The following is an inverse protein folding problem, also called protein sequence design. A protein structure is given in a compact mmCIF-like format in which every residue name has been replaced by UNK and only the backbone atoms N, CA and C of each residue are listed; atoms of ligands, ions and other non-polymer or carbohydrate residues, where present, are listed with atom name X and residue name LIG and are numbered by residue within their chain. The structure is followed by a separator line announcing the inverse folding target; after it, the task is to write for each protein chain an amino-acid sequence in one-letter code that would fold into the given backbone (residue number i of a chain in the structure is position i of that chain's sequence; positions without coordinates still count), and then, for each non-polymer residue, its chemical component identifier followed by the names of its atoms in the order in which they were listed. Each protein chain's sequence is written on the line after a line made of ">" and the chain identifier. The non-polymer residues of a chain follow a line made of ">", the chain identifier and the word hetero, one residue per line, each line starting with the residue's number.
data_IF_135255400235
#
_entry.id   IF_135255400235
#
_cell.length_a   1.000
_cell.length_b   1.000
_cell.length_c   1.000
_cell.angle_alpha   90.00
_cell.angle_beta   90.00
_cell.angle_gamma   90.00
#
_symmetry.space_group_name_H-M   'P 1'
#
loop_
_entity.id
_entity.type
_entity.pdbx_description
1 polymer ?
#
# COMPACT_ATOMS: atom_id res chain seq x y z
N UNK A 1 56.52 -47.76 -41.60
CA UNK A 1 56.26 -48.30 -40.20
C UNK A 1 54.84 -47.76 -39.50
N UNK A 2 53.81 -48.64 -39.11
CA UNK A 2 52.65 -48.75 -38.75
C UNK A 2 52.33 -47.22 -37.77
N UNK A 3 50.75 -47.23 -37.99
CA UNK A 3 49.87 -47.64 -37.60
C UNK A 3 48.70 -47.30 -38.13
N UNK A 4 47.42 -47.97 -38.46
CA UNK A 4 46.28 -47.72 -38.84
C UNK A 4 44.78 -47.43 -37.29
N UNK A 5 44.08 -46.70 -37.60
CA UNK A 5 42.38 -46.65 -37.50
C UNK A 5 42.05 -45.33 -37.89
N UNK A 6 40.96 -45.86 -38.37
CA UNK A 6 40.04 -46.60 -39.25
C UNK A 6 38.37 -45.49 -38.22
N UNK A 7 37.54 -45.36 -38.54
CA UNK A 7 36.38 -44.76 -37.88
C UNK A 7 35.29 -43.48 -39.15
N UNK A 8 34.51 -44.13 -40.48
CA UNK A 8 33.58 -43.57 -40.08
C UNK A 8 32.78 -43.84 -39.15
N UNK A 9 31.52 -43.06 -38.87
CA UNK A 9 30.28 -43.07 -39.08
C UNK A 9 29.38 -41.91 -38.72
N UNK A 10 28.27 -42.60 -39.99
CA UNK A 10 27.17 -40.88 -39.83
C UNK A 10 26.30 -41.30 -38.49
N UNK A 11 25.26 -40.65 -38.94
CA UNK A 11 23.90 -40.77 -38.29
C UNK A 11 24.20 -40.28 -36.50
N UNK A 12 23.44 -39.52 -35.26
CA UNK A 12 21.76 -39.63 -35.68
C UNK A 12 21.56 -38.78 -34.95
N UNK A 13 20.90 -37.52 -35.06
CA UNK A 13 19.59 -36.36 -33.83
C UNK A 13 19.27 -37.50 -32.95
N UNK A 14 19.61 -36.98 -31.78
CA UNK A 14 18.61 -37.76 -30.55
C UNK A 14 17.99 -36.81 -29.96
N UNK A 15 16.37 -36.86 -30.65
CA UNK A 15 15.17 -36.18 -29.84
C UNK A 15 14.88 -37.14 -28.32
N UNK A 16 15.24 -36.53 -27.42
CA UNK A 16 14.80 -37.51 -26.41
C UNK A 16 15.28 -36.33 -25.28
N UNK A 17 13.76 -36.17 -24.04
CA UNK A 17 13.06 -36.16 -23.37
C UNK A 17 12.38 -35.34 -23.65
N UNK A 18 10.77 -36.12 -23.45
CA UNK A 18 9.56 -35.04 -23.64
C UNK A 18 9.14 -36.06 -22.05
N UNK A 19 9.39 -36.67 -21.11
CA UNK A 19 9.26 -37.29 -19.95
C UNK A 19 10.27 -37.07 -18.60
N UNK A 20 10.25 -35.52 -18.32
CA UNK A 20 10.25 -35.63 -16.81
C UNK A 20 9.06 -35.99 -16.16
N UNK A 21 9.70 -36.77 -15.37
CA UNK A 21 7.98 -36.70 -14.00
C UNK A 21 7.61 -35.32 -13.38
N UNK A 22 6.88 -34.94 -13.61
CA UNK A 22 5.69 -34.10 -12.54
C UNK A 22 6.12 -33.78 -11.57
N UNK A 23 7.05 -32.64 -10.95
CA UNK A 23 7.67 -32.32 -9.56
C UNK A 23 5.95 -32.64 -8.79
N UNK A 24 6.19 -33.35 -7.95
CA UNK A 24 5.19 -33.50 -6.78
C UNK A 24 4.20 -32.49 -6.63
N UNK A 25 3.35 -31.15 -6.33
CA UNK A 25 2.66 -30.47 -6.30
C UNK A 25 3.62 -29.94 -4.41
N UNK A 26 4.11 -29.18 -4.23
CA UNK A 26 4.96 -28.26 -3.27
C UNK A 26 3.46 -28.31 -2.26
N UNK A 27 3.75 -28.42 -0.95
CA UNK A 27 2.20 -28.67 -0.34
C UNK A 27 2.17 -27.20 0.17
N UNK A 28 1.12 -26.25 -0.67
CA UNK A 28 0.76 -25.00 -0.05
C UNK A 28 0.88 -24.85 1.67
N UNK A 29 1.53 -24.12 2.05
CA UNK A 29 1.70 -24.42 3.44
C UNK A 29 0.11 -24.04 4.12
N UNK A 30 -0.26 -23.99 5.34
CA UNK A 30 -0.89 -24.05 5.65
C UNK A 30 -1.31 -22.80 6.29
N UNK A 31 -2.15 -21.94 5.12
CA UNK A 31 -2.44 -20.54 5.30
C UNK A 31 -2.73 -20.02 6.41
N UNK A 32 -1.33 -19.33 7.26
CA UNK A 32 -1.69 -18.56 8.23
C UNK A 32 -2.61 -18.16 8.76
N UNK A 33 -3.00 -17.43 10.10
CA UNK A 33 -4.24 -16.90 10.38
C UNK A 33 -4.78 -15.71 9.76
N UNK A 34 -5.44 -15.28 8.61
CA UNK A 34 -5.69 -14.33 7.76
C UNK A 34 -5.41 -13.15 9.53
N UNK A 35 -4.87 -12.02 8.54
CA UNK A 35 -4.07 -11.17 9.92
C UNK A 35 -5.84 -10.41 10.13
N UNK A 36 -5.81 -10.83 11.53
CA UNK A 36 -7.51 -10.44 12.13
C UNK A 36 -7.67 -8.66 11.64
N UNK A 37 -8.59 -8.49 11.01
CA UNK A 37 -9.05 -6.79 11.12
C UNK A 37 -9.00 -6.54 11.98
N UNK A 38 -7.88 -4.96 12.43
CA UNK A 38 -7.47 -4.38 13.32
C UNK A 38 -9.10 -3.77 13.80
N UNK A 39 -9.62 -4.26 15.17
CA UNK A 39 -10.21 -3.26 15.79
C UNK A 39 -10.04 -2.29 15.48
N UNK A 40 -11.18 -1.31 14.92
CA UNK A 40 -11.08 0.11 14.76
C UNK A 40 -11.77 0.80 16.03
N UNK A 41 -12.03 0.61 17.04
CA UNK A 41 -12.48 0.89 18.28
C UNK A 41 -11.77 1.04 19.39
N UNK A 42 -10.05 -0.09 19.22
CA UNK A 42 -9.36 -0.09 20.21
C UNK A 42 -8.01 0.61 19.08
N UNK A 43 -7.91 1.30 18.38
CA UNK A 43 -6.84 2.21 17.84
C UNK A 43 -5.48 2.93 18.63
N UNK A 44 -3.99 2.54 18.61
CA UNK A 44 -3.22 2.69 19.31
C UNK A 44 -3.12 4.30 19.34
N UNK A 45 -2.42 5.28 20.00
CA UNK A 45 -2.14 6.55 19.68
C UNK A 45 -1.58 6.91 18.96
N UNK A 46 -1.01 8.37 18.42
CA UNK A 46 -0.10 8.73 17.35
C UNK A 46 0.50 10.03 17.94
N UNK A 47 1.63 9.63 17.96
CA UNK A 47 2.36 10.36 18.24
C UNK A 47 2.67 11.97 17.50
N UNK A 48 2.37 13.15 18.92
CA UNK A 48 2.50 14.35 18.34
C UNK A 48 3.35 14.88 17.16
N UNK A 49 4.21 14.46 17.37
CA UNK A 49 5.82 15.05 16.44
C UNK A 49 5.97 14.24 14.92
N UNK A 50 4.79 13.85 14.72
CA UNK A 50 4.62 12.82 13.45
C UNK A 50 4.05 14.55 12.76
N UNK A 51 2.95 15.19 13.48
CA UNK A 51 1.79 15.86 12.77
C UNK A 51 2.87 17.20 12.61
N UNK A 52 4.00 17.76 13.84
CA UNK A 52 4.68 18.52 13.49
C UNK A 52 5.20 18.61 12.16
N UNK A 53 6.14 17.66 12.02
CA UNK A 53 6.80 17.27 10.31
C UNK A 53 5.83 17.07 9.38
N UNK A 54 4.42 16.44 9.54
CA UNK A 54 4.15 16.36 8.09
C UNK A 54 3.47 17.86 7.80
N UNK A 55 3.39 18.93 8.88
CA UNK A 55 3.27 20.11 8.75
C UNK A 55 4.15 21.22 8.20
N UNK A 56 5.47 20.45 8.54
CA UNK A 56 6.69 21.06 7.92
C UNK A 56 6.52 21.24 6.38
N UNK A 57 6.39 19.81 5.64
CA UNK A 57 6.06 19.35 4.78
C UNK A 57 5.35 20.45 3.80
N UNK A 58 5.47 21.26 2.93
CA UNK A 58 4.79 21.91 1.95
C UNK A 58 4.27 20.76 0.91
N UNK A 59 4.55 19.57 1.03
CA UNK A 59 3.85 18.79 -0.07
C UNK A 59 2.64 17.93 0.64
N UNK A 60 2.62 17.88 2.18
CA UNK A 60 2.04 17.27 2.90
C UNK A 60 0.80 18.22 3.57
N UNK A 61 1.35 19.24 3.86
CA UNK A 61 0.49 20.05 4.23
C UNK A 61 -0.55 20.81 3.65
N UNK A 62 -0.61 20.70 2.43
CA UNK A 62 -1.55 21.11 0.95
C UNK A 62 -2.83 20.32 0.75
N UNK A 63 -2.62 19.14 1.79
CA UNK A 63 -3.99 18.33 1.44
C UNK A 63 -5.06 18.47 2.60
N UNK A 64 -6.20 18.89 1.82
CA UNK A 64 -7.75 18.82 2.77
C UNK A 64 -8.22 18.01 2.07
N UNK A 65 -9.53 17.86 3.06
CA UNK A 65 -10.81 17.54 2.28
C UNK A 65 -11.59 18.16 0.97
N UNK A 66 -11.81 18.11 0.28
CA UNK A 66 -12.76 18.90 -0.64
C UNK A 66 -14.46 18.46 -0.26
N UNK A 67 -15.19 20.01 -0.93
CA UNK A 67 -16.85 19.36 -0.66
C UNK A 67 -17.51 18.06 -0.93
N UNK A 68 -17.00 17.25 -1.52
CA UNK A 68 -17.32 16.10 -2.11
C UNK A 68 -16.84 15.15 -1.29
N UNK A 69 -15.60 15.20 -0.62
CA UNK A 69 -15.37 14.12 0.59
C UNK A 69 -15.72 14.80 2.13
N UNK A 70 -15.86 15.43 1.86
CA UNK A 70 -16.61 16.49 3.47
C UNK A 70 -18.29 15.67 3.30
N UNK A 71 -19.25 15.83 2.16
CA UNK A 71 -20.50 15.64 2.10
C UNK A 71 -20.32 13.69 2.05
N UNK A 72 -19.44 13.20 1.31
CA UNK A 72 -19.03 11.89 1.83
C UNK A 72 -19.17 11.05 3.24
N UNK A 73 -17.90 11.75 3.42
CA UNK A 73 -18.16 11.82 5.02
C UNK A 73 -19.09 12.03 6.28
N UNK A 74 -20.61 13.12 5.83
CA UNK A 74 -21.23 13.53 6.73
C UNK A 74 -22.30 12.28 6.15
N UNK A 75 -22.38 11.82 5.05
CA UNK A 75 -23.45 10.78 4.93
C UNK A 75 -23.13 9.50 5.25
N UNK A 76 -21.84 8.91 5.34
CA UNK A 76 -21.48 7.86 5.16
C UNK A 76 -21.28 7.18 7.15
N UNK A 77 -20.25 8.34 7.57
CA UNK A 77 -19.85 8.57 8.58
C UNK A 77 -18.54 8.21 8.75
N UNK A 78 -17.82 8.45 10.34
CA UNK A 78 -16.62 8.13 10.41
C UNK A 78 -16.35 6.88 9.99
N UNK A 79 -16.99 6.07 11.28
CA UNK A 79 -16.94 4.19 11.04
C UNK A 79 -16.90 3.79 9.92
N UNK A 80 -17.69 4.10 9.55
CA UNK A 80 -17.84 3.41 7.44
C UNK A 80 -16.35 3.47 6.83
N UNK A 81 -16.08 4.72 6.69
CA UNK A 81 -15.00 5.70 6.77
C UNK A 81 -13.76 4.95 6.81
N UNK A 82 -13.57 4.18 7.87
CA UNK A 82 -12.80 3.75 8.47
C UNK A 82 -13.04 1.93 8.17
N UNK A 83 -14.15 1.81 7.87
CA UNK A 83 -14.21 0.19 7.62
C UNK A 83 -13.39 -0.08 5.98
N UNK A 84 -13.40 1.07 4.88
CA UNK A 84 -13.06 1.24 3.56
C UNK A 84 -11.58 1.47 4.23
N UNK A 85 -11.47 2.61 4.70
CA UNK A 85 -9.83 2.37 5.00
C UNK A 85 -9.14 1.15 5.35
N UNK A 86 -9.65 0.09 6.20
CA UNK A 86 -8.97 -0.72 6.65
C UNK A 86 -9.11 -1.96 5.16
N UNK A 87 -9.72 -2.24 4.34
CA UNK A 87 -9.56 -2.70 3.19
C UNK A 87 -8.88 -2.22 2.38
N UNK A 88 -8.42 -0.75 2.15
CA UNK A 88 -7.62 -0.13 1.29
C UNK A 88 -6.08 -0.61 1.63
N UNK A 89 -6.32 -0.60 3.32
CA UNK A 89 -4.96 -0.65 3.74
C UNK A 89 -4.45 -2.03 3.84
N UNK A 90 -5.01 -3.01 3.75
CA UNK A 90 -5.01 -4.89 3.65
C UNK A 90 -4.18 -5.07 2.07
N UNK A 91 -5.76 -4.40 1.16
CA UNK A 91 -5.27 -5.03 0.08
C UNK A 91 -3.93 -4.33 -0.82
N UNK A 92 -3.67 -2.80 -0.54
CA UNK A 92 -3.15 -2.23 -1.57
C UNK A 92 -1.96 -1.66 -0.83
N UNK A 93 -1.97 -1.50 0.68
CA UNK A 93 -0.62 -1.43 0.82
C UNK A 93 0.52 -2.14 1.66
N UNK A 94 -0.58 -3.09 2.47
CA UNK A 94 0.17 -4.02 3.49
C UNK A 94 0.87 -5.25 2.79
N UNK A 95 0.68 -5.27 2.05
CA UNK A 95 1.65 -6.11 1.15
C UNK A 95 2.98 -6.04 1.01
N UNK A 96 3.68 -6.82 0.49
CA UNK A 96 5.10 -6.58 0.71
C UNK A 96 5.21 -5.92 -0.75
N UNK A 97 4.81 -6.25 -1.69
CA UNK A 97 5.02 -5.73 -2.64
C UNK A 97 3.66 -5.24 -3.61
N UNK A 98 3.24 -4.30 -3.20
CA UNK A 98 1.45 -4.03 -3.38
C UNK A 98 1.84 -3.30 -5.23
N UNK A 99 0.55 -4.03 -6.01
CA UNK A 99 0.54 -3.68 -7.10
C UNK A 99 0.50 -2.42 -7.45
N UNK A 100 1.16 -1.68 -8.59
CA UNK A 100 1.00 -0.11 -8.80
C UNK A 100 1.94 0.39 -7.41
N UNK A 101 2.63 0.17 -6.75
CA UNK A 101 3.37 0.53 -5.73
C UNK A 101 4.10 1.97 -6.19
N UNK A 102 3.53 2.88 -5.48
CA UNK A 102 3.95 4.71 -5.59
C UNK A 102 2.56 5.03 -6.57
N UNK A 103 1.85 4.50 -6.72
CA UNK A 103 0.34 5.01 -8.07
C UNK A 103 -0.83 4.24 -7.60
N UNK A 104 -0.98 3.61 -6.82
CA UNK A 104 -2.11 2.60 -5.59
C UNK A 104 -3.11 3.54 -5.62
N UNK A 105 -2.90 4.48 -4.59
CA UNK A 105 -4.14 5.49 -3.82
C UNK A 105 -4.26 6.40 -5.01
N UNK A 106 -5.64 6.66 -5.45
CA UNK A 106 -5.93 7.73 -6.48
C UNK A 106 -6.32 9.08 -5.32
N UNK A 107 -5.66 10.32 -6.29
CA UNK A 107 -5.66 11.28 -5.45
C UNK A 107 -7.08 12.07 -4.81
N UNK A 108 -8.09 11.61 -5.35
CA UNK A 108 -9.45 12.09 -4.91
C UNK A 108 -10.89 10.91 -4.94
N UNK A 109 -11.41 11.53 -4.35
CA UNK A 109 -12.73 10.67 -4.42
C UNK A 109 -13.31 10.04 -3.74
N UNK A 110 -12.63 9.72 -2.09
CA UNK A 110 -12.38 9.30 -1.04
C UNK A 110 -11.95 10.04 0.23
N UNK A 111 -12.42 10.08 1.19
CA UNK A 111 -11.65 11.01 2.18
C UNK A 111 -10.59 10.32 3.00
N UNK A 112 -10.37 8.67 2.96
CA UNK A 112 -9.23 8.36 2.71
C UNK A 112 -8.08 8.62 2.07
N UNK A 113 -8.35 8.49 0.34
CA UNK A 113 -7.26 8.63 -0.35
C UNK A 113 -6.62 10.46 0.03
N UNK A 114 -7.28 11.39 0.36
CA UNK A 114 -6.19 12.34 0.77
C UNK A 114 -6.19 12.42 2.12
N UNK A 115 -6.08 11.85 3.20
CA UNK A 115 -5.63 11.29 4.27
C UNK A 115 -4.42 10.25 4.15
N UNK A 116 -4.30 9.21 2.88
CA UNK A 116 -3.19 9.09 2.46
C UNK A 116 -2.50 9.55 1.97
N UNK A 117 -2.65 10.47 1.64
CA UNK A 117 -1.52 11.40 0.94
C UNK A 117 -1.34 12.71 1.89
N UNK A 118 -2.28 13.06 2.29
CA UNK A 118 -1.72 14.03 3.53
C UNK A 118 -0.64 13.34 4.50
N UNK A 119 -0.86 11.95 4.89
CA UNK A 119 -0.42 11.69 6.03
C UNK A 119 1.06 10.58 5.61
N UNK A 120 1.59 10.84 4.14
CA UNK A 120 2.52 9.58 3.71
C UNK A 120 2.23 8.06 3.61
N UNK A 121 0.67 8.03 3.93
CA UNK A 121 0.58 6.07 3.98
C UNK A 121 -0.08 5.92 2.45
N UNK A 122 0.23 6.47 1.49
CA UNK A 122 -0.27 6.28 0.25
C UNK A 122 0.68 5.07 -0.22
N UNK A 123 1.43 4.92 0.12
CA UNK A 123 2.53 3.71 -0.77
C UNK A 123 3.75 3.44 0.21
N UNK A 124 4.83 2.07 -0.14
CA UNK A 124 5.84 1.84 0.90
C UNK A 124 6.94 2.70 0.86
N UNK A 125 7.53 3.21 -0.11
CA UNK A 125 8.39 4.79 -0.35
C UNK A 125 7.83 5.19 0.85
N UNK A 126 6.63 5.82 0.96
CA UNK A 126 5.87 6.91 1.83
C UNK A 126 6.23 6.34 2.78
N UNK A 127 5.48 5.10 3.47
CA UNK A 127 5.01 4.92 4.63
C UNK A 127 7.08 3.98 5.29
N UNK A 128 8.21 4.07 4.33
CA UNK A 128 9.01 3.87 5.05
C UNK A 128 9.53 5.29 5.31
N UNK A 129 9.75 5.98 4.54
CA UNK A 129 9.85 7.39 4.84
C UNK A 129 9.32 8.13 6.26
N UNK A 130 8.30 8.46 6.50
CA UNK A 130 7.41 9.21 7.38
C UNK A 130 6.89 8.01 8.70
N UNK A 131 7.13 6.71 8.81
CA UNK A 131 6.68 6.34 9.67
C UNK A 131 7.80 4.75 10.12
N UNK A 132 8.59 5.02 9.55
CA UNK A 132 10.02 4.04 9.66
C UNK A 132 9.66 2.65 9.44
N UNK A 133 8.89 2.25 8.58
CA UNK A 133 8.56 1.01 8.28
C UNK A 133 8.83 0.29 6.87
N UNK A 134 9.90 -0.26 7.06
CA UNK A 134 11.10 -0.64 5.35
C UNK A 134 9.47 -1.17 4.63
N UNK A 135 9.89 -0.79 3.41
CA UNK A 135 9.49 -1.03 2.19
C UNK A 135 10.41 -3.01 1.84
N UNK A 136 8.91 -3.31 0.78
CA UNK A 136 9.70 -4.82 0.91
C UNK A 136 9.37 -6.17 1.73
N UNK A 137 8.92 -5.46 2.99
CA UNK A 137 8.33 -6.02 3.72
C UNK A 137 6.34 -6.15 3.85
N UNK A 138 5.60 -7.07 4.44
CA UNK A 138 4.38 -7.09 4.95
C UNK A 138 4.01 -6.21 6.15
N UNK A 139 3.05 -5.74 6.09
CA UNK A 139 2.57 -4.98 7.23
C UNK A 139 1.99 -5.75 8.05
N UNK A 140 2.42 -5.90 9.40
CA UNK A 140 1.67 -6.48 10.48
C UNK A 140 0.38 -5.97 10.70
N UNK A 141 -0.24 -6.43 11.80
CA UNK A 141 -0.86 -5.83 11.97
C UNK A 141 -1.09 -5.22 12.98
N UNK A 142 0.06 -4.82 13.84
CA UNK A 142 -0.23 -3.25 14.84
C UNK A 142 0.55 -2.16 13.85
N UNK A 143 1.64 -2.42 12.65
CA UNK A 143 1.56 -1.93 11.80
C UNK A 143 0.80 -1.02 11.25
N UNK A 144 -0.24 -1.98 10.64
CA UNK A 144 -1.75 -1.78 9.88
C UNK A 144 -2.49 -0.80 10.78
N UNK A 145 -3.28 -1.42 12.03
CA UNK A 145 -3.64 -0.42 13.06
C UNK A 145 -3.27 0.55 13.35
N UNK A 146 -1.95 0.97 13.56
CA UNK A 146 -1.28 2.20 13.47
C UNK A 146 -1.53 3.68 12.48
N UNK A 147 -1.23 2.56 10.75
CA UNK A 147 -1.73 3.58 9.84
C UNK A 147 -3.37 3.75 9.92
N UNK A 148 -4.11 2.77 10.33
CA UNK A 148 -5.52 3.07 10.31
C UNK A 148 -5.81 4.36 11.46
N UNK A 149 -4.78 4.20 12.72
CA UNK A 149 -4.77 5.61 13.91
C UNK A 149 -4.68 7.20 13.04
N UNK A 150 -3.55 6.40 12.51
CA UNK A 150 -3.28 8.14 11.62
C UNK A 150 -4.11 8.31 10.43
N UNK A 151 -5.10 7.75 10.08
CA UNK A 151 -6.00 7.98 8.99
C UNK A 151 -6.78 8.55 9.39
N UNK A 152 -7.50 7.74 10.72
CA UNK A 152 -8.78 8.26 11.27
C UNK A 152 -8.40 9.87 12.10
N UNK A 153 -6.91 10.48 12.53
CA UNK A 153 -7.36 11.04 13.39
C UNK A 153 -6.96 12.02 12.71
N UNK A 154 -6.00 12.04 10.97
CA UNK A 154 -6.45 13.76 10.16
C UNK A 154 -7.61 13.44 9.72
N UNK A 155 -8.24 12.54 9.41
CA UNK A 155 -9.56 12.55 8.81
C UNK A 155 -10.49 13.42 10.01
N UNK A 156 -10.46 13.29 11.02
CA UNK A 156 -10.81 14.19 12.41
C UNK A 156 -10.29 15.79 12.63
N UNK A 157 -9.24 15.59 12.32
CA UNK A 157 -8.48 16.87 12.29
C UNK A 157 -9.15 17.78 11.32
N UNK A 158 -9.08 17.49 9.90
CA UNK A 158 -9.31 17.95 8.66
C UNK A 158 -10.79 18.47 8.93
N UNK A 159 -11.79 17.72 9.14
CA UNK A 159 -12.88 17.78 9.20
C UNK A 159 -13.54 18.38 10.40
N UNK A 160 -12.70 18.99 11.45
CA UNK A 160 -12.85 20.05 12.41
C UNK A 160 -12.67 20.90 11.95
N UNK A 161 -11.76 21.59 11.13
CA UNK A 161 -11.40 22.78 10.12
C UNK A 161 -12.50 23.25 9.58
N UNK A 162 -12.64 24.24 9.80
CA UNK A 162 -13.33 25.04 8.81
C UNK A 162 -12.57 25.60 7.75
N UNK A 163 -13.57 25.06 6.48
CA UNK A 163 -12.89 25.43 5.37
C UNK A 163 -12.56 26.75 4.73
N UNK A 164 -10.59 26.69 4.66
CA UNK A 164 -10.00 27.73 4.30
C UNK A 164 -10.54 27.30 2.88
N UNK A 165 -11.26 28.42 2.45
CA UNK A 165 -11.75 28.81 0.77
C UNK A 165 -10.67 28.51 -0.09
N UNK A 166 -10.61 27.57 -0.72
CA UNK A 166 -9.41 27.62 -1.95
C UNK A 166 -9.09 28.74 -2.97
N UNK A 167 -8.21 29.49 -2.46
CA UNK A 167 -7.78 30.55 -3.08
C UNK A 167 -7.63 30.19 -4.49
N UNK A 168 -8.27 31.02 -5.48
CA UNK A 168 -8.65 30.60 -6.79
C UNK A 168 -7.59 30.33 -7.47
N UNK A 169 -7.28 29.80 -8.70
CA UNK A 169 -5.60 29.17 -9.34
C UNK A 169 -5.88 30.57 -9.69
N UNK A 170 -4.55 30.68 -9.66
CA UNK A 170 -3.83 32.06 -10.45
C UNK A 170 -3.67 31.64 -12.36
N UNK A 171 -4.26 32.67 -13.21
CA UNK A 171 -5.15 32.06 -14.53
C UNK A 171 -3.56 31.57 -14.92
N UNK A 172 -3.06 30.61 -15.86
CA UNK A 172 -2.16 30.57 -16.78
C UNK A 172 -1.81 31.44 -17.59
N UNK A 173 -0.83 32.57 -17.17
CA UNK A 173 -0.48 33.45 -18.56
C UNK A 173 0.18 32.21 -19.68
#
# INVERSE_FOLDING_TARGET
>A
MTRRRAGRDRTQAQQSDLFAPAMPPVPVAPEGPRPATPDLNSLPAVPRELWERLAYSRFRARFHLGAREREYLATRGLPEVMTHAADFIATRLAPAQPDKDGRQTPWRGHPVFIAQHATGTCCRGCVAKWHAMPAGQPLDAAQQAYILSVIQEWIRRDAATATPQSAPRPDPR
#
